data_IF_793218713136
#
_entry.id   IF_793218713136
#
_cell.length_a   1.000
_cell.length_b   1.000
_cell.length_c   1.000
_cell.angle_alpha   90.00
_cell.angle_beta   90.00
_cell.angle_gamma   90.00
#
_symmetry.space_group_name_H-M   'P 1'
#
loop_
_entity.id
_entity.type
_entity.pdbx_description
1 polymer ?
#
# COMPACT_ATOMS: atom_id res chain seq x y z
N UNK A 1 -12.23 15.32 -37.86
CA UNK A 1 -12.52 14.76 -36.50
C UNK A 1 -11.14 14.83 -35.14
N UNK A 2 -11.43 15.48 -34.39
CA UNK A 2 -10.16 15.47 -33.53
C UNK A 2 -10.03 14.13 -32.66
N UNK A 3 -9.00 13.33 -32.72
CA UNK A 3 -8.79 12.76 -31.65
C UNK A 3 -7.54 13.74 -30.77
N UNK A 4 -7.99 13.84 -29.93
CA UNK A 4 -8.33 14.50 -28.80
C UNK A 4 -6.23 14.03 -27.96
N UNK A 5 -5.54 14.61 -28.39
CA UNK A 5 -4.02 14.10 -27.59
C UNK A 5 -4.07 14.02 -26.31
N UNK A 6 -4.38 13.49 -25.75
CA UNK A 6 -4.71 13.99 -23.81
C UNK A 6 -3.31 13.30 -23.26
N UNK A 7 -2.18 12.83 -24.36
CA UNK A 7 -1.10 11.99 -23.26
C UNK A 7 0.24 12.88 -23.49
N UNK A 8 0.45 13.61 -23.98
CA UNK A 8 1.29 14.21 -24.48
C UNK A 8 2.42 15.39 -23.43
N UNK A 9 1.74 15.29 -22.31
CA UNK A 9 1.75 16.24 -21.04
C UNK A 9 2.01 15.88 -19.49
N UNK A 10 2.70 14.88 -19.13
CA UNK A 10 2.64 13.95 -18.14
C UNK A 10 4.19 13.35 -17.74
N UNK A 11 5.08 13.84 -18.71
CA UNK A 11 6.02 13.05 -19.49
C UNK A 11 7.85 13.29 -18.87
N UNK A 12 7.70 14.55 -17.99
CA UNK A 12 8.95 14.96 -17.73
C UNK A 12 9.74 14.65 -16.45
N UNK A 13 8.34 14.66 -14.88
CA UNK A 13 8.92 14.41 -13.60
C UNK A 13 8.31 12.92 -13.20
N UNK A 14 7.93 12.26 -14.18
CA UNK A 14 7.71 10.95 -13.68
C UNK A 14 8.78 9.96 -12.40
N UNK A 15 9.18 9.47 -12.02
CA UNK A 15 10.23 8.85 -11.09
C UNK A 15 10.25 7.14 -12.08
N UNK A 16 11.59 7.18 -11.91
CA UNK A 16 11.93 5.74 -12.54
C UNK A 16 11.67 4.75 -12.00
N UNK A 17 11.73 4.70 -10.11
CA UNK A 17 11.34 3.53 -9.05
C UNK A 17 10.31 4.41 -8.74
N UNK A 18 9.15 3.93 -8.46
CA UNK A 18 7.82 4.21 -7.19
C UNK A 18 7.61 3.01 -6.95
N UNK A 19 8.09 2.89 -5.24
CA UNK A 19 7.39 2.25 -3.99
C UNK A 19 6.56 2.97 -3.56
N UNK A 20 5.29 1.80 -3.27
CA UNK A 20 3.73 1.87 -2.38
C UNK A 20 3.74 0.79 -1.76
N UNK A 21 2.64 1.18 -0.72
CA UNK A 21 2.41 -0.16 0.08
C UNK A 21 0.68 -0.38 -0.14
N UNK A 22 0.72 -1.51 0.73
CA UNK A 22 -0.75 -1.35 1.23
C UNK A 22 -1.66 0.06 1.81
N UNK A 23 -3.52 0.40 1.47
CA UNK A 23 -3.62 1.72 1.51
C UNK A 23 -3.53 1.33 3.38
N UNK A 24 -3.84 0.48 4.07
CA UNK A 24 -3.76 0.04 5.25
C UNK A 24 -2.30 0.80 6.36
N UNK A 25 -1.14 0.16 5.86
CA UNK A 25 -0.10 0.63 6.15
C UNK A 25 1.06 2.33 5.55
N UNK A 26 -0.28 2.90 4.72
CA UNK A 26 0.16 4.21 4.52
C UNK A 26 -0.97 5.13 5.20
N UNK A 27 -1.37 4.49 6.36
CA UNK A 27 -2.31 5.37 7.29
C UNK A 27 -1.31 5.50 8.91
N UNK A 28 -2.14 6.20 9.47
CA UNK A 28 -1.61 6.59 10.79
C UNK A 28 -2.93 5.92 11.93
N UNK A 29 -3.91 5.60 11.55
CA UNK A 29 -5.04 5.07 12.24
C UNK A 29 -5.76 6.17 13.11
N UNK A 30 -5.31 7.32 12.85
CA UNK A 30 -5.85 8.25 13.76
C UNK A 30 -4.36 8.03 15.52
N UNK A 31 -3.46 7.29 15.00
CA UNK A 31 -2.92 7.50 16.56
C UNK A 31 -3.30 6.17 17.37
N UNK A 32 -4.33 5.44 17.07
CA UNK A 32 -4.87 4.51 17.40
C UNK A 32 -4.29 3.22 17.46
N UNK A 33 -3.65 2.37 18.42
CA UNK A 33 -2.90 1.22 17.73
C UNK A 33 -3.94 0.29 17.65
N UNK A 34 -4.90 0.05 18.78
CA UNK A 34 -6.13 -1.06 18.37
C UNK A 34 -6.99 -0.56 17.00
N UNK A 35 -6.78 0.45 16.41
CA UNK A 35 -7.87 0.86 15.25
C UNK A 35 -6.64 0.08 13.90
N UNK A 36 -5.60 0.41 14.31
CA UNK A 36 -4.59 -0.50 13.27
C UNK A 36 -4.42 -2.48 13.36
N UNK A 37 -5.04 -2.59 14.25
CA UNK A 37 -5.06 -4.39 14.32
C UNK A 37 -7.02 -4.70 14.34
N UNK A 38 -7.66 -3.86 13.61
CA UNK A 38 -8.49 -3.85 12.89
C UNK A 38 -8.53 -4.61 10.95
N UNK A 39 -7.38 -4.14 10.89
CA UNK A 39 -7.01 -4.41 9.43
C UNK A 39 -6.88 -5.86 9.07
N UNK A 40 -6.43 -6.32 10.32
CA UNK A 40 -6.47 -7.69 10.13
C UNK A 40 -7.83 -8.72 10.10
N UNK A 41 -8.74 -7.47 10.01
CA UNK A 41 -10.06 -8.37 10.40
C UNK A 41 -10.31 -8.65 8.43
N UNK A 42 -10.90 -10.08 8.37
CA UNK A 42 -11.09 -10.18 7.21
C UNK A 42 -12.13 -9.25 6.37
N UNK A 43 -11.59 -8.65 4.96
CA UNK A 43 -12.65 -8.06 3.89
C UNK A 43 -14.64 -8.65 4.07
N UNK A 44 -15.07 -7.47 4.20
CA UNK A 44 -16.33 -7.93 4.15
C UNK A 44 -17.58 -7.42 5.57
N UNK A 45 -16.52 -7.67 6.45
CA UNK A 45 -17.47 -7.15 7.78
C UNK A 45 -17.78 -5.49 7.78
N UNK A 46 -16.82 -4.73 7.35
CA UNK A 46 -17.10 -3.26 7.50
C UNK A 46 -17.17 -2.87 6.08
N UNK A 47 -17.76 -1.84 5.70
CA UNK A 47 -17.49 -1.62 4.38
C UNK A 47 -16.69 -0.57 4.00
N UNK A 48 -15.70 -0.71 2.48
CA UNK A 48 -14.44 0.25 2.73
C UNK A 48 -14.41 1.12 2.98
N UNK A 49 -15.64 1.82 2.18
CA UNK A 49 -15.53 3.57 2.57
C UNK A 49 -15.68 4.20 3.57
N UNK A 50 -16.02 2.96 4.58
CA UNK A 50 -16.39 3.73 5.85
C UNK A 50 -15.06 3.30 6.42
N UNK A 51 -14.45 2.06 6.61
CA UNK A 51 -13.30 1.72 7.34
C UNK A 51 -12.16 2.56 6.34
N UNK A 52 -11.89 2.95 5.20
CA UNK A 52 -10.97 3.97 5.37
C UNK A 52 -11.40 5.55 5.08
N UNK A 53 -12.49 5.89 6.18
CA UNK A 53 -12.56 7.27 6.06
C UNK A 53 -12.72 7.12 7.74
N UNK A 54 -12.93 6.47 8.06
CA UNK A 54 -13.17 6.50 10.02
C UNK A 54 -12.10 5.63 10.46
N UNK A 55 -11.09 4.56 10.15
CA UNK A 55 -10.33 3.98 10.84
C UNK A 55 -9.35 4.24 10.40
N UNK A 56 -9.24 4.15 8.53
CA UNK A 56 -7.38 4.09 8.14
C UNK A 56 -7.62 5.43 6.91
N UNK A 57 -7.41 6.10 7.63
CA UNK A 57 -7.62 7.69 6.83
C UNK A 57 -5.99 7.77 5.92
N UNK A 58 -6.37 8.34 4.44
CA UNK A 58 -4.39 8.31 4.33
C UNK A 58 -3.76 8.68 4.53
N UNK A 59 -2.32 8.44 5.18
CA UNK A 59 -1.28 9.84 5.92
C UNK A 59 -1.47 10.69 4.51
N UNK A 60 -0.66 11.88 5.08
CA UNK A 60 0.06 13.49 4.86
C UNK A 60 0.80 13.28 3.70
N UNK A 61 0.60 13.31 2.39
CA UNK A 61 1.44 13.76 0.97
C UNK A 61 1.91 15.03 1.09
N UNK A 62 3.50 14.75 0.41
CA UNK A 62 3.99 16.42 -0.01
C UNK A 62 4.45 16.24 -1.29
N UNK A 63 3.84 16.72 -2.08
CA UNK A 63 4.35 16.91 -3.84
C UNK A 63 3.93 15.37 -4.12
N UNK A 64 3.18 15.09 -3.87
CA UNK A 64 2.81 13.51 -4.31
C UNK A 64 3.51 12.76 -4.00
N UNK A 65 4.42 12.76 -2.82
CA UNK A 65 5.12 12.28 -2.16
C UNK A 65 4.72 11.21 -0.10
N UNK A 66 4.24 10.31 -0.04
CA UNK A 66 4.38 9.85 1.15
C UNK A 66 5.41 10.53 2.08
N UNK A 67 4.25 11.29 2.97
CA UNK A 67 5.14 11.62 4.35
C UNK A 67 5.56 10.72 5.31
N UNK A 68 4.93 10.16 5.66
CA UNK A 68 5.00 9.05 6.60
C UNK A 68 5.19 7.61 5.79
N UNK A 69 6.11 6.68 5.89
CA UNK A 69 5.87 5.18 5.27
C UNK A 69 6.42 3.93 6.43
N UNK A 70 6.40 2.87 6.29
CA UNK A 70 6.93 2.04 7.13
C UNK A 70 8.62 1.80 7.23
N UNK A 71 8.81 1.97 7.98
CA UNK A 71 10.52 1.71 8.17
C UNK A 71 11.49 0.78 7.19
N UNK A 72 10.54 -0.63 6.52
CA UNK A 72 11.24 -0.85 5.51
C UNK A 72 11.34 -0.42 4.34
N UNK A 73 10.04 0.17 3.79
CA UNK A 73 9.82 1.02 2.88
C UNK A 73 11.02 2.20 2.88
N UNK A 74 11.19 2.37 3.76
CA UNK A 74 11.69 4.28 3.64
C UNK A 74 13.53 3.51 4.15
N UNK A 75 13.83 2.54 4.13
CA UNK A 75 14.88 1.51 4.10
C UNK A 75 15.18 1.31 2.96
N UNK A 76 14.70 0.92 2.10
CA UNK A 76 14.69 0.41 0.45
C UNK A 76 14.26 1.88 -0.16
N UNK A 77 13.85 3.05 0.23
CA UNK A 77 13.91 4.34 -0.52
C UNK A 77 15.18 4.92 -0.18
N UNK A 78 15.86 4.83 0.66
CA UNK A 78 17.46 5.34 0.93
C UNK A 78 18.32 4.71 0.09
N UNK A 79 18.59 3.10 0.30
CA UNK A 79 19.23 2.76 -0.79
C UNK A 79 19.04 2.93 -1.87
N UNK A 80 17.89 3.03 -2.35
CA UNK A 80 17.76 3.14 -3.79
C UNK A 80 18.16 4.39 -3.94
N UNK A 81 17.62 6.03 -3.34
CA UNK A 81 18.17 7.05 -3.70
C UNK A 81 19.72 7.47 -3.52
N UNK A 82 20.27 6.55 -3.03
CA UNK A 82 21.76 6.15 -2.94
C UNK A 82 22.71 5.72 -4.11
N UNK A 83 21.85 5.43 -4.90
CA UNK A 83 22.49 4.75 -5.98
C UNK A 83 21.99 5.66 -7.66
N UNK A 84 20.46 6.00 -7.36
CA UNK A 84 19.55 6.52 -8.39
C UNK A 84 19.39 8.00 -8.36
N UNK A 85 19.60 8.15 -7.02
CA UNK A 85 19.33 10.03 -6.77
C UNK A 85 17.98 10.10 -6.08
N UNK A 86 17.77 11.20 -5.72
CA UNK A 86 16.13 11.50 -5.07
C UNK A 86 14.87 11.28 -5.90
N UNK A 87 15.58 12.35 -7.00
CA UNK A 87 14.59 12.86 -8.35
C UNK A 87 14.02 11.17 -8.86
N UNK A 88 14.70 10.15 -8.97
CA UNK A 88 14.49 8.82 -9.17
C UNK A 88 13.36 7.76 -8.26
N UNK A 89 13.54 8.29 -7.12
CA UNK A 89 13.23 7.70 -6.61
C UNK A 89 11.71 8.13 -5.52
N UNK A 90 10.64 7.63 -5.55
CA UNK A 90 9.43 8.17 -4.94
C UNK A 90 8.45 7.10 -4.19
N UNK A 91 8.61 7.24 -2.87
CA UNK A 91 7.47 6.77 -2.22
C UNK A 91 6.23 7.57 -1.98
N UNK A 92 5.49 6.95 -2.77
CA UNK A 92 3.87 6.94 -3.37
C UNK A 92 2.47 6.32 -1.97
N UNK A 93 0.97 7.19 -2.03
CA UNK A 93 0.65 6.06 -1.21
C UNK A 93 -0.18 5.38 -2.51
N UNK A 94 -0.85 4.54 -2.52
CA UNK A 94 -1.66 3.81 -3.20
C UNK A 94 -2.61 4.54 -4.03
N UNK A 95 -2.99 5.15 -3.54
CA UNK A 95 -4.71 6.22 -4.04
C UNK A 95 -3.58 7.32 -4.91
N UNK A 96 -2.81 7.82 -4.90
CA UNK A 96 -1.97 9.04 -5.51
C UNK A 96 -0.74 7.93 -6.97
N UNK A 97 -0.82 7.21 -6.83
CA UNK A 97 -0.10 6.17 -7.72
C UNK A 97 -0.42 5.70 -9.25
N UNK A 98 -1.44 6.51 -9.69
CA UNK A 98 -2.09 6.77 -11.18
C UNK A 98 -1.42 8.15 -11.54
N UNK A 99 -1.24 9.18 -10.43
CA UNK A 99 -1.13 10.59 -10.28
C UNK A 99 0.59 10.48 -10.41
N UNK A 100 1.13 9.63 -10.42
CA UNK A 100 2.55 9.88 -10.42
C UNK A 100 3.45 8.91 -11.42
N UNK A 101 2.74 7.42 -11.50
CA UNK A 101 3.32 6.61 -12.41
C UNK A 101 3.28 7.18 -14.04
N UNK A 102 4.27 7.22 -14.74
CA UNK A 102 4.44 7.62 -16.09
C UNK A 102 4.93 7.07 -17.33
N UNK A 103 5.39 7.17 -18.40
CA UNK A 103 6.12 6.52 -18.91
C UNK A 103 7.43 5.88 -18.91
N UNK A 104 8.21 6.96 -17.58
CA UNK A 104 9.60 6.72 -17.66
C UNK A 104 9.36 6.04 -16.18
N UNK A 105 8.49 5.13 -15.34
CA UNK A 105 8.30 4.61 -14.65
C UNK A 105 8.70 2.92 -15.07
N UNK A 106 9.85 2.49 -14.89
CA UNK A 106 10.15 1.10 -15.26
C UNK A 106 9.74 0.14 -13.93
N UNK A 107 9.98 0.69 -12.70
CA UNK A 107 9.95 -0.87 -11.66
C UNK A 107 9.10 0.10 -10.87
N UNK A 108 8.04 -0.65 -10.25
CA UNK A 108 6.51 -0.53 -8.93
C UNK A 108 6.83 -1.60 -7.92
N UNK A 109 7.40 -0.83 -6.71
CA UNK A 109 7.87 -1.44 -5.80
C UNK A 109 6.52 -1.59 -4.61
N UNK A 110 5.99 -2.86 -4.57
CA UNK A 110 5.06 -2.77 -3.21
C UNK A 110 5.30 -3.34 -2.11
N UNK A 111 5.35 -3.07 -0.93
CA UNK A 111 5.38 -3.42 0.81
C UNK A 111 4.32 -3.63 0.81
N UNK A 112 4.71 -5.09 1.70
CA UNK A 112 3.46 -5.77 2.57
C UNK A 112 3.57 -6.64 3.64
N UNK A 113 2.96 -6.89 4.79
CA UNK A 113 3.40 -7.51 5.87
C UNK A 113 2.22 -8.77 5.71
N UNK A 114 1.45 -8.85 5.34
CA UNK A 114 0.92 -10.07 4.94
C UNK A 114 -0.10 -10.86 3.61
N UNK A 115 0.86 -10.86 2.41
CA UNK A 115 0.46 -11.20 1.12
C UNK A 115 -0.10 -12.07 1.03
N UNK A 116 -0.32 -13.34 2.21
CA UNK A 116 -0.64 -14.48 1.59
C UNK A 116 -2.42 -14.61 2.99
N UNK A 117 -2.11 -13.50 3.55
CA UNK A 117 -3.29 -13.94 4.84
C UNK A 117 -3.21 -14.48 5.85
N UNK A 118 -1.96 -15.12 5.91
CA UNK A 118 -2.03 -16.42 7.08
C UNK A 118 -0.90 -15.97 8.44
N UNK A 119 -0.62 -14.44 8.65
CA UNK A 119 -0.01 -14.13 9.72
C UNK A 119 -0.99 -14.49 10.87
N UNK A 120 -0.43 -15.03 12.05
CA UNK A 120 -0.97 -15.16 13.21
C UNK A 120 -2.16 -14.23 13.73
N UNK A 121 -2.16 -12.75 13.41
CA UNK A 121 -3.31 -12.15 13.64
C UNK A 121 -4.45 -12.16 12.88
N UNK A 122 -4.11 -11.77 11.48
CA UNK A 122 -5.05 -12.35 10.31
C UNK A 122 -5.94 -13.44 10.79
N UNK A 123 -5.27 -14.87 10.74
CA UNK A 123 -5.71 -16.13 10.94
C UNK A 123 -6.53 -16.00 12.22
N UNK A 124 -5.99 -15.48 13.60
CA UNK A 124 -7.08 -15.56 14.89
C UNK A 124 -8.07 -14.78 14.48
N UNK A 125 -8.28 -13.34 13.62
CA UNK A 125 -9.49 -13.03 13.22
C UNK A 125 -10.47 -13.65 12.44
N UNK A 126 -9.78 -14.33 11.35
CA UNK A 126 -10.66 -15.57 10.44
C UNK A 126 -11.44 -15.94 11.28
N UNK A 127 -10.65 -17.10 12.43
CA UNK A 127 -11.53 -17.64 12.49
C UNK A 127 -11.92 -17.06 13.75
N UNK A 128 -12.71 -16.30 14.94
CA UNK A 128 -12.78 -15.50 15.59
C UNK A 128 -14.72 -15.28 14.68
N UNK A 129 -14.33 -14.69 13.61
CA UNK A 129 -15.33 -14.41 12.71
C UNK A 129 -15.93 -15.68 12.09
N UNK A 130 -15.01 -16.68 11.79
CA UNK A 130 -15.93 -17.65 10.85
C UNK A 130 -16.28 -17.52 9.84
N UNK A 131 -15.32 -16.88 9.20
CA UNK A 131 -15.47 -16.07 7.91
C UNK A 131 -13.81 -16.42 6.68
N UNK A 132 -14.12 -17.41 6.67
CA UNK A 132 -12.92 -18.42 5.59
C UNK A 132 -12.24 -19.62 6.25
N UNK A 133 -11.75 -19.94 5.20
CA UNK A 133 -11.04 -21.55 5.84
C UNK A 133 -9.76 -21.34 6.60
N UNK A 134 -10.19 -22.41 7.54
CA UNK A 134 -9.16 -22.12 8.73
C UNK A 134 -8.05 -22.25 8.70
N UNK A 135 -6.93 -21.64 9.05
CA UNK A 135 -5.66 -21.90 8.83
C UNK A 135 -5.26 -23.15 8.90
N UNK A 136 -5.67 -23.71 9.86
CA UNK A 136 -5.58 -25.51 10.03
C UNK A 136 -5.47 -26.37 8.35
N UNK A 137 -6.44 -25.56 7.58
CA UNK A 137 -6.68 -26.33 6.30
C UNK A 137 -5.77 -26.09 5.55
N UNK A 138 -5.24 -25.33 5.22
CA UNK A 138 -3.83 -24.54 4.59
C UNK A 138 -3.00 -25.54 4.89
N UNK A 139 -2.42 -26.26 6.19
CA UNK A 139 -1.40 -26.83 6.88
C UNK A 139 -1.45 -28.04 6.36
N UNK A 140 -2.81 -28.78 6.34
CA UNK A 140 -3.40 -30.18 5.43
C UNK A 140 -2.97 -30.36 4.08
N UNK A 141 -2.82 -29.59 3.73
CA UNK A 141 -2.37 -29.66 2.06
C UNK A 141 -1.10 -29.57 1.56
N UNK A 142 -0.26 -29.81 2.47
CA UNK A 142 1.25 -29.35 1.92
C UNK A 142 1.96 -30.63 1.89
N UNK A 143 1.16 -31.79 2.71
CA UNK A 143 2.15 -32.76 2.93
C UNK A 143 1.49 -33.81 1.75
#
# INVERSE_FOLDING_TARGET
>A
MNRIRFSAQKQDESPLIVLTADETMMSKYHWGIFVGFSTCMPRGIIPDWFYFSVWSPPGPTKRNRAVYADAGLRIMEACLVNVFGEAEVAVVHPRDLEAVVGERTEIIGIGGHDFLGINPPTSEFVEMVNTGPRPTTVRSSLN
#
